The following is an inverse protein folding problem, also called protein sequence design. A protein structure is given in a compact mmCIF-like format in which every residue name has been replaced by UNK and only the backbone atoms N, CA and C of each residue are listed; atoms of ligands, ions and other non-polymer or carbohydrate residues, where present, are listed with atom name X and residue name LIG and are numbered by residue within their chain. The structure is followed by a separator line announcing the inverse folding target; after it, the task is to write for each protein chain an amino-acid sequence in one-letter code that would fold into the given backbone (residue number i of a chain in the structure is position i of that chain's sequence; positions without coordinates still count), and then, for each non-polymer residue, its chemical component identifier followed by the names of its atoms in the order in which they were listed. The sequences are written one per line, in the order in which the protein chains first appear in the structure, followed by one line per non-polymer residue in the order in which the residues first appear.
data_IF_994566505297
#
_entry.id   IF_994566505297
#
_cell.length_a   1.000
_cell.length_b   1.000
_cell.length_c   1.000
_cell.angle_alpha   90.00
_cell.angle_beta   90.00
_cell.angle_gamma   90.00
#
_symmetry.space_group_name_H-M   'P 1'
#
loop_
_entity.id
_entity.type
_entity.pdbx_description
1 polymer ?
#
# COMPACT_ATOMS: atom_id res chain seq x y z
N UNK A 1 8.27 -1.15 -7.72
CA UNK A 1 8.26 -1.86 -6.88
C UNK A 1 7.28 -2.33 -5.89
N UNK A 2 6.83 -1.44 -5.25
CA UNK A 2 5.57 -1.31 -4.37
C UNK A 2 4.48 -1.78 -4.88
N UNK A 3 4.17 -1.10 -6.27
CA UNK A 3 3.14 -1.53 -6.77
C UNK A 3 2.98 -2.82 -7.32
N UNK A 4 4.29 -3.52 -8.05
CA UNK A 4 4.17 -5.15 -8.10
C UNK A 4 4.21 -6.05 -6.84
N UNK A 5 4.85 -5.25 -5.61
CA UNK A 5 4.87 -6.28 -4.48
C UNK A 5 3.36 -6.06 -4.20
N UNK A 6 2.49 -5.32 -3.81
CA UNK A 6 0.87 -4.93 -3.35
C UNK A 6 0.16 -5.93 -4.81
N UNK A 7 0.75 -6.08 -5.94
CA UNK A 7 -0.11 -7.33 -6.91
C UNK A 7 0.21 -8.66 -6.66
N UNK A 8 1.37 -8.89 -5.78
CA UNK A 8 1.54 -10.64 -5.72
C UNK A 8 1.22 -10.74 -3.81
N UNK A 9 1.07 -9.76 -3.48
CA UNK A 9 0.28 -9.83 -2.06
C UNK A 9 -1.34 -9.86 -2.04
N UNK A 10 -2.09 -8.91 -3.04
CA UNK A 10 -3.09 -9.06 -2.69
C UNK A 10 -4.17 -9.76 -2.54
N UNK A 11 -4.11 -11.07 -3.11
CA UNK A 11 -4.75 -12.02 -2.58
C UNK A 11 -4.79 -12.72 -0.61
N UNK A 12 -3.55 -12.18 -0.34
CA UNK A 12 -3.51 -12.44 0.67
C UNK A 12 -3.96 -11.21 1.78
N UNK A 13 -3.95 -10.30 1.55
CA UNK A 13 -3.99 -9.06 2.65
C UNK A 13 -5.74 -9.04 2.98
N UNK A 14 -5.91 -8.79 3.87
CA UNK A 14 -7.43 -8.92 4.60
C UNK A 14 -7.84 -7.62 4.82
N UNK A 15 -6.95 -6.84 5.06
CA UNK A 15 -7.39 -5.65 5.93
C UNK A 15 -5.46 -4.16 4.95
N UNK A 16 -6.06 -3.78 4.53
CA UNK A 16 -5.15 -2.58 4.41
C UNK A 16 -5.76 -1.33 4.63
N UNK A 17 -4.43 0.00 4.87
CA UNK A 17 -4.72 1.18 5.35
C UNK A 17 -3.76 2.12 4.72
N UNK A 18 -4.03 3.27 4.33
CA UNK A 18 -3.44 4.38 3.64
C UNK A 18 -3.58 6.06 4.05
N UNK A 19 -2.76 6.56 4.68
CA UNK A 19 -2.30 7.98 4.93
C UNK A 19 -2.37 8.76 3.70
N UNK A 20 -3.27 9.70 3.57
CA UNK A 20 -3.15 10.80 2.01
C UNK A 20 -2.47 11.93 2.89
N UNK A 21 -1.06 11.48 3.44
CA UNK A 21 -0.06 12.51 3.26
C UNK A 21 0.98 12.30 2.73
N UNK A 22 1.56 13.54 2.31
CA UNK A 22 3.10 12.91 1.63
C UNK A 22 4.07 13.98 2.27
N UNK A 23 5.63 14.01 2.57
CA UNK A 23 6.15 14.58 2.95
C UNK A 23 6.35 15.46 1.20
N UNK A 24 6.02 15.18 0.32
CA UNK A 24 6.40 15.68 -1.32
C UNK A 24 5.37 15.82 -1.67
N UNK A 25 5.19 16.70 -2.77
CA UNK A 25 4.11 16.89 -3.65
C UNK A 25 3.40 15.63 -4.44
N UNK A 26 2.34 15.19 -4.26
CA UNK A 26 1.65 14.32 -5.29
C UNK A 26 1.99 14.50 -6.61
N UNK A 27 2.54 13.11 -7.60
CA UNK A 27 2.34 13.26 -8.70
C UNK A 27 1.18 13.22 -9.63
N UNK A 28 1.42 14.49 -10.13
CA UNK A 28 -0.27 14.40 -11.39
C UNK A 28 -1.04 13.16 -11.58
N UNK A 29 -0.09 12.06 -12.05
CA UNK A 29 -0.77 10.90 -12.03
C UNK A 29 -1.75 10.20 -11.43
N UNK A 30 -1.45 10.22 -10.39
CA UNK A 30 -2.11 9.99 -8.59
C UNK A 30 -3.22 10.67 -8.01
N UNK A 31 -3.21 12.04 -8.58
CA UNK A 31 -4.05 12.72 -7.74
C UNK A 31 -5.74 12.05 -7.59
N UNK A 32 -5.79 11.90 -8.98
CA UNK A 32 -7.19 11.10 -8.92
C UNK A 32 -7.56 10.25 -7.84
N UNK A 33 -6.53 9.06 -7.61
CA UNK A 33 -6.61 8.24 -6.61
C UNK A 33 -6.80 9.02 -5.00
N UNK A 34 -5.84 9.95 -4.92
CA UNK A 34 -5.73 10.88 -3.74
C UNK A 34 -7.07 11.44 -3.11
N UNK A 35 -7.59 12.06 -4.37
CA UNK A 35 -9.06 12.48 -4.08
C UNK A 35 -9.89 11.43 -3.83
N UNK A 36 -10.20 10.33 -4.97
CA UNK A 36 -10.93 8.98 -4.37
C UNK A 36 -10.26 8.44 -3.02
N UNK A 37 -9.29 8.52 -2.24
CA UNK A 37 -9.11 8.34 -0.72
C UNK A 37 -9.64 8.89 0.13
N UNK A 38 -9.67 10.64 -0.32
CA UNK A 38 -10.74 11.64 0.72
C UNK A 38 -11.76 10.78 0.69
N UNK A 39 -12.31 10.74 -0.54
CA UNK A 39 -13.50 10.27 -0.73
C UNK A 39 -14.28 9.41 -0.28
N UNK A 40 -13.08 8.31 0.23
CA UNK A 40 -13.07 7.04 0.79
C UNK A 40 -13.65 7.08 2.13
N UNK A 41 -12.87 8.18 3.34
CA UNK A 41 -12.64 8.58 4.44
C UNK A 41 -14.18 9.40 4.50
N UNK A 42 -14.31 9.87 4.21
CA UNK A 42 -15.56 10.87 4.09
C UNK A 42 -17.28 9.86 3.85
N UNK A 43 -17.17 8.84 2.93
CA UNK A 43 -18.12 7.84 2.68
C UNK A 43 -18.31 7.32 4.20
N UNK A 44 -17.34 6.70 4.99
CA UNK A 44 -17.04 5.87 6.06
C UNK A 44 -17.79 6.99 7.01
N UNK A 45 -17.35 7.83 7.21
CA UNK A 45 -17.98 8.91 8.12
C UNK A 45 -19.16 8.94 7.76
N UNK A 46 -19.70 9.25 6.72
CA UNK A 46 -21.46 9.58 6.12
C UNK A 46 -21.97 7.98 6.85
N UNK A 47 -21.25 6.83 6.67
CA UNK A 47 -22.05 5.52 6.94
C UNK A 47 -21.57 4.67 8.58
N UNK A 48 -21.22 6.16 9.17
CA UNK A 48 -20.76 5.86 10.85
C UNK A 48 -19.67 4.82 11.26
N UNK A 49 -19.02 4.45 10.04
CA UNK A 49 -18.07 3.39 10.49
C UNK A 49 -17.17 4.31 11.04
N UNK A 50 -16.50 5.99 10.06
CA UNK A 50 -15.09 6.00 11.03
C UNK A 50 -16.11 7.38 11.56
N UNK A 51 -15.53 8.13 12.70
CA UNK A 51 -15.49 9.40 13.41
C UNK A 51 -15.76 10.45 12.48
N UNK A 52 -16.38 11.65 12.59
CA UNK A 52 -16.44 12.96 12.06
C UNK A 52 -15.35 13.81 12.75
N UNK A 53 -14.88 13.05 13.55
CA UNK A 53 -13.60 13.91 14.81
C UNK A 53 -12.32 13.07 14.34
N UNK A 54 -12.26 11.98 13.66
CA UNK A 54 -10.89 11.44 12.64
C UNK A 54 -10.19 12.99 12.07
N UNK A 55 -9.67 12.56 11.63
CA UNK A 55 -8.31 13.22 10.61
C UNK A 55 -8.97 12.84 9.57
N UNK A 56 -8.92 13.90 7.81
CA UNK A 56 -9.80 13.45 7.04
C UNK A 56 -9.05 12.68 5.97
N UNK A 57 -7.41 12.52 6.69
CA UNK A 57 -6.45 11.89 5.05
C UNK A 57 -5.63 11.02 5.94
N UNK A 58 -5.50 10.65 7.32
CA UNK A 58 -4.72 9.62 8.05
C UNK A 58 -5.66 8.25 8.51
N UNK A 59 -4.90 7.19 8.63
CA UNK A 59 -5.69 5.63 8.57
C UNK A 59 -7.01 5.68 7.93
N UNK A 60 -7.02 5.45 6.70
CA UNK A 60 -7.85 5.57 5.34
C UNK A 60 -8.36 3.69 5.25
N UNK A 61 -9.47 3.34 5.81
CA UNK A 61 -9.11 1.78 5.25
C UNK A 61 -9.57 1.89 4.04
N UNK A 62 -9.58 0.16 3.09
CA UNK A 62 -8.83 -0.29 1.49
C UNK A 62 -9.56 -1.43 1.49
N UNK A 63 -10.79 -1.90 1.27
CA UNK A 63 -10.37 -3.57 0.47
C UNK A 63 -9.70 -3.65 -0.49
N UNK A 64 -8.73 -4.41 -0.07
CA UNK A 64 -7.56 -4.58 -1.49
C UNK A 64 -8.81 -6.10 -2.37
N UNK A 65 -9.69 -6.19 -2.09
CA UNK A 65 -10.72 -6.99 -3.29
C UNK A 65 -11.46 -6.34 -4.17
N UNK A 66 -11.82 -5.36 -3.67
CA UNK A 66 -12.46 -3.86 -5.02
C UNK A 66 -11.19 -3.36 -5.41
N UNK A 67 -11.30 -3.31 -6.60
CA UNK A 67 -10.33 -3.09 -7.82
C UNK A 67 -10.00 -1.53 -7.79
N UNK A 68 -11.05 -0.94 -7.25
CA UNK A 68 -10.94 0.50 -7.22
C UNK A 68 -10.16 1.05 -5.74
N UNK A 69 -10.87 0.42 -4.79
CA UNK A 69 -9.68 0.49 -3.31
C UNK A 69 -8.08 -0.06 -3.63
N UNK A 70 -7.69 -0.84 -4.14
CA UNK A 70 -6.34 -1.47 -4.52
C UNK A 70 -5.88 -0.49 -5.69
N UNK A 71 -6.34 -0.17 -6.59
CA UNK A 71 -5.82 1.19 -7.03
C UNK A 71 -5.36 2.32 -6.56
N UNK A 72 -6.47 2.73 -5.88
CA UNK A 72 -6.10 3.69 -5.04
C UNK A 72 -4.63 3.72 -4.08
N UNK A 73 -5.05 2.30 -3.41
CA UNK A 73 -3.64 1.49 -2.28
C UNK A 73 -2.43 1.61 -3.43
N UNK A 74 -2.69 1.07 -4.22
CA UNK A 74 -1.14 0.57 -5.71
C UNK A 74 -0.91 2.15 -5.83
N UNK A 75 -1.76 3.08 -6.33
CA UNK A 75 -1.12 3.93 -7.23
C UNK A 75 -0.13 5.14 -5.70
N UNK A 76 -1.08 5.33 -4.20
CA UNK A 76 -0.22 5.76 -3.41
C UNK A 76 0.66 5.40 -2.28
N UNK A 77 0.73 4.16 -2.20
CA UNK A 77 1.78 3.50 -1.53
C UNK A 77 3.39 4.09 -1.84
N UNK A 78 3.31 4.56 -3.00
CA UNK A 78 4.79 4.87 -3.52
C UNK A 78 5.05 6.20 -3.15
N UNK A 79 4.23 7.29 -2.39
CA UNK A 79 4.37 8.17 -2.20
C UNK A 79 3.85 8.30 -1.13
N UNK A 80 3.27 7.78 -0.03
CA UNK A 80 2.35 8.38 0.94
C UNK A 80 3.22 8.37 2.10
N UNK A 81 3.58 8.98 3.22
CA UNK A 81 3.98 8.57 5.12
C UNK A 81 3.78 7.56 4.96
N UNK A 82 2.36 6.54 4.77
CA UNK A 82 2.47 5.04 5.38
C UNK A 82 1.33 4.74 4.79
N UNK A 83 1.46 3.53 4.40
CA UNK A 83 0.60 2.60 3.90
C UNK A 83 0.64 1.03 4.25
N UNK A 84 -0.11 0.60 4.80
CA UNK A 84 0.26 -1.16 5.44
C UNK A 84 -1.04 -2.18 4.72
N UNK A 85 -0.58 -2.98 4.31
CA UNK A 85 -1.09 -4.51 4.18
C UNK A 85 -1.51 -5.70 5.30
N UNK A 86 -2.48 -6.18 5.73
CA UNK A 86 -2.16 -6.93 7.00
C UNK A 86 -3.01 -7.83 6.64
N UNK A 87 -2.90 -9.30 6.96
CA UNK A 87 -2.91 -10.82 6.67
C UNK A 87 -3.44 -11.66 8.37
N UNK A 88 -4.68 -11.83 8.82
CA UNK A 88 -4.60 -12.28 10.05
C UNK A 88 -4.07 -11.88 11.43
N UNK A 89 -3.60 -10.00 11.11
CA UNK A 89 -3.81 -9.23 12.11
C UNK A 89 -2.04 -9.01 12.07
N UNK A 90 -1.34 -10.13 11.02
CA UNK A 90 0.09 -9.66 10.55
C UNK A 90 0.25 -8.76 9.80
N UNK A 91 1.42 -7.95 9.95
CA UNK A 91 2.09 -7.01 8.88
C UNK A 91 2.65 -7.73 7.61
N UNK A 92 1.78 -7.66 6.53
CA UNK A 92 2.54 -8.22 5.22
C UNK A 92 2.99 -7.10 4.30
N UNK A 93 2.97 -5.74 4.12
CA UNK A 93 3.19 -4.72 3.65
C UNK A 93 3.15 -3.60 4.40
N UNK A 94 4.58 -3.44 3.99
CA UNK A 94 4.46 -1.57 4.65
C UNK A 94 5.60 -0.88 3.67
N UNK A 95 4.88 0.17 3.86
CA UNK A 95 5.42 1.83 2.81
C UNK A 95 5.29 2.66 3.54
N UNK A 96 6.34 3.41 3.54
CA UNK A 96 6.35 4.84 3.96
C UNK A 96 7.86 5.87 3.83
N UNK A 97 7.81 6.43 4.06
CA UNK A 97 9.10 7.38 4.55
C UNK A 97 8.76 7.81 2.68
N UNK A 98 8.01 9.05 2.55
CA UNK A 98 7.90 9.02 1.10
C UNK A 98 8.09 8.32 0.08
N UNK A 99 7.54 6.95 -0.02
CA UNK A 99 7.98 5.47 -0.56
C UNK A 99 9.63 5.53 -0.66
N UNK A 100 10.23 5.60 -0.13
CA UNK A 100 11.59 5.45 -0.49
C UNK A 100 12.17 3.97 0.65
N UNK A 101 11.05 3.82 1.25
CA UNK A 101 10.97 2.65 2.27
C UNK A 101 9.91 1.88 2.07
N UNK A 102 10.48 0.42 1.51
CA UNK A 102 9.43 -0.81 1.62
C UNK A 102 9.51 -1.76 2.02
N UNK A 103 8.75 -2.04 2.66
CA UNK A 103 9.06 -3.92 3.34
C UNK A 103 7.93 -4.50 3.42
N UNK A 104 8.33 -5.93 2.92
CA UNK A 104 6.83 -7.06 2.64
C UNK A 104 7.61 -8.59 3.61
N UNK A 105 6.65 -9.20 3.34
CA UNK A 105 6.66 -10.20 3.90
C UNK A 105 5.90 -11.56 2.86
N UNK A 106 7.11 -12.00 2.15
CA UNK A 106 6.34 -12.99 1.08
C UNK A 106 6.43 -13.89 1.19
N UNK A 107 5.85 -15.42 0.72
CA UNK A 107 5.82 -16.78 0.40
C UNK A 107 6.92 -16.49 -0.16
N UNK A 108 7.58 -17.98 -0.54
CA UNK A 108 8.62 -18.66 -1.03
C UNK A 108 8.02 -18.25 -2.80
N UNK A 109 6.46 -18.78 -3.04
CA UNK A 109 5.79 -18.18 -4.24
C UNK A 109 5.90 -16.95 -5.22
N UNK A 110 5.43 -16.38 -3.90
CA UNK A 110 5.21 -14.94 -3.64
C UNK A 110 6.48 -14.15 -4.20
N UNK A 111 7.66 -14.35 -3.70
CA UNK A 111 8.69 -13.76 -4.12
C UNK A 111 9.19 -14.33 -5.65
N UNK A 112 9.14 -15.49 -5.51
CA UNK A 112 9.47 -15.81 -7.01
C UNK A 112 8.40 -15.38 -8.16
N UNK A 113 7.22 -14.64 -7.89
CA UNK A 113 6.01 -13.90 -8.42
C UNK A 113 6.92 -12.50 -8.85
N UNK A 114 7.38 -12.14 -7.85
CA UNK A 114 7.52 -10.48 -7.48
C UNK A 114 8.77 -10.93 -8.77
N UNK A 115 9.86 -10.95 -7.97
CA UNK A 115 11.05 -11.36 -9.06
C UNK A 115 11.19 -11.34 -10.52
N UNK A 116 9.88 -12.48 -10.77
CA UNK A 116 9.61 -12.52 -12.60
C UNK A 116 8.98 -10.79 -12.85
N UNK A 117 8.07 -11.08 -11.99
CA UNK A 117 7.54 -9.41 -12.61
C UNK A 117 8.75 -8.06 -12.58
N UNK A 118 9.42 -8.12 -11.49
CA UNK A 118 10.37 -7.12 -12.19
C UNK A 118 11.44 -7.40 -12.71
N UNK A 119 11.95 -8.33 -13.31
CA UNK A 119 12.22 -8.82 -14.27
C UNK A 119 11.87 -8.76 -15.74
N UNK A 120 10.41 -9.04 -15.77
CA UNK A 120 10.14 -7.84 -17.16
C UNK A 120 9.87 -6.73 -17.32
N UNK A 121 10.18 -5.69 -16.10
CA UNK A 121 10.60 -4.48 -16.01
C UNK A 121 11.85 -4.23 -16.18
N UNK A 122 12.58 -4.60 -16.53
CA UNK A 122 14.03 -5.05 -16.04
C UNK A 122 14.81 -4.16 -14.88
N UNK A 123 13.95 -4.58 -13.74
CA UNK A 123 14.22 -4.23 -12.58
C UNK A 123 15.32 -5.62 -12.18
N UNK A 124 16.47 -4.95 -11.69
CA UNK A 124 17.77 -6.54 -11.09
C UNK A 124 17.21 -6.78 -9.60
N UNK A 125 17.19 -8.04 -9.51
CA UNK A 125 16.99 -8.64 -8.32
C UNK A 125 17.72 -8.11 -7.08
N UNK A 126 18.97 -8.06 -7.42
CA UNK A 126 19.69 -7.60 -6.08
C UNK A 126 19.23 -6.77 -5.27
N UNK A 127 17.91 -5.48 -5.70
CA UNK A 127 17.44 -4.07 -5.15
C UNK A 127 16.61 -4.50 -4.05
N UNK A 128 16.50 -5.92 -3.72
CA UNK A 128 15.74 -6.09 -2.48
C UNK A 128 16.48 -7.00 -1.22
N UNK A 129 16.28 -6.74 -0.09
CA UNK A 129 17.64 -7.32 0.64
C UNK A 129 16.57 -7.76 1.61
N UNK A 130 16.89 -9.36 2.03
CA UNK A 130 16.61 -10.12 3.33
C UNK A 130 17.37 -9.34 4.48
N UNK A 131 16.29 -8.91 5.16
CA UNK A 131 16.80 -8.35 6.88
C UNK A 131 16.82 -9.70 7.43
N UNK A 132 18.29 -9.42 8.13
CA UNK A 132 19.16 -10.45 8.66
C UNK A 132 18.37 -10.83 10.04
N UNK A 133 18.28 -11.99 10.64
CA UNK A 133 17.52 -12.75 11.26
C UNK A 133 18.18 -12.27 13.05
N UNK A 134 16.85 -11.28 14.02
CA UNK A 134 17.45 -10.36 14.92
C UNK A 134 17.70 -11.57 16.09
N UNK A 135 19.16 -11.18 16.45
CA UNK A 135 18.98 -12.27 17.07
C UNK A 135 18.77 -11.78 18.54
#
# INVERSE_FOLDING_TARGET
MHREALHVLRSGIDAAHIDAYSDDVWPPEVLASYERALSLAREEVVNGIRSRRSDPGMGIDLDVRDDGHFKVLSDLAPYTTHAEGWLDGRLVFSAGDSGTSLWVELTQEQEAALLSRLGQLGIPSGVLTVPAPKR
#
